data_IF_167047699362
#
_entry.id   IF_167047699362
#
_cell.length_a   1.000
_cell.length_b   1.000
_cell.length_c   1.000
_cell.angle_alpha   90.00
_cell.angle_beta   90.00
_cell.angle_gamma   90.00
#
_symmetry.space_group_name_H-M   'P 1'
#
loop_
_entity.id
_entity.type
_entity.pdbx_description
1 polymer ?
#
# COMPACT_ATOMS: atom_id res chain seq x y z
N UNK A 1 4.55 22.11 21.48
CA UNK A 1 4.22 21.14 20.82
C UNK A 1 2.82 20.14 21.27
N UNK A 2 1.40 21.14 20.82
CA UNK A 2 0.17 20.88 21.51
C UNK A 2 -0.38 19.31 20.94
N UNK A 3 0.33 18.82 20.13
CA UNK A 3 0.11 17.79 19.42
C UNK A 3 0.81 16.32 20.09
N UNK A 4 2.05 16.69 20.50
CA UNK A 4 3.14 15.44 20.95
C UNK A 4 2.60 15.16 22.68
N UNK A 5 1.87 15.77 23.31
CA UNK A 5 1.20 15.95 24.93
C UNK A 5 0.15 14.38 24.47
N UNK A 6 -0.46 14.32 23.51
CA UNK A 6 -1.51 13.40 23.53
C UNK A 6 -0.90 11.68 23.47
N UNK A 7 0.31 12.11 23.23
CA UNK A 7 0.78 10.67 22.73
C UNK A 7 1.64 10.23 24.45
N UNK A 8 0.98 9.35 24.99
CA UNK A 8 1.83 8.20 26.61
C UNK A 8 2.12 7.12 25.55
N UNK A 9 3.14 6.72 25.24
CA UNK A 9 3.85 5.55 24.86
C UNK A 9 4.48 5.40 25.83
N UNK A 10 4.10 3.99 26.64
CA UNK A 10 4.95 3.11 27.65
C UNK A 10 6.66 2.93 27.41
N UNK A 11 7.51 3.35 28.20
CA UNK A 11 8.75 3.07 27.99
C UNK A 11 9.64 4.30 27.15
N UNK A 12 8.65 5.05 26.20
CA UNK A 12 9.53 6.21 25.07
C UNK A 12 8.85 7.38 25.74
N UNK A 13 10.10 8.42 26.09
CA UNK A 13 9.80 9.86 26.15
C UNK A 13 9.50 10.25 24.62
N UNK A 14 8.74 10.47 24.39
CA UNK A 14 7.96 11.50 23.04
C UNK A 14 8.54 12.41 23.14
N UNK A 15 8.76 13.62 24.46
CA UNK A 15 9.13 14.95 24.03
C UNK A 15 10.61 14.77 24.34
N UNK A 16 11.34 14.25 24.66
CA UNK A 16 12.86 13.61 24.64
C UNK A 16 13.44 13.27 23.57
N UNK A 17 13.01 12.36 22.96
CA UNK A 17 12.83 11.79 21.42
C UNK A 17 12.65 12.91 20.13
N UNK A 18 11.99 13.98 20.08
CA UNK A 18 11.61 15.20 19.24
C UNK A 18 12.46 15.91 19.54
N UNK A 19 12.98 16.45 21.02
CA UNK A 19 13.99 17.41 21.29
C UNK A 19 15.75 17.09 21.14
N UNK A 20 15.58 15.43 20.69
CA UNK A 20 16.92 14.83 20.55
C UNK A 20 17.23 14.88 19.01
N UNK A 21 16.05 15.69 18.54
CA UNK A 21 16.15 15.15 16.27
C UNK A 21 16.62 16.42 16.29
N UNK A 22 17.77 16.54 15.79
CA UNK A 22 18.34 17.54 15.31
C UNK A 22 17.71 18.56 14.03
N UNK A 23 17.07 17.74 13.30
CA UNK A 23 16.63 18.09 11.92
C UNK A 23 15.33 16.93 11.29
N UNK A 24 14.20 18.14 10.91
CA UNK A 24 12.79 17.14 10.65
C UNK A 24 12.66 17.32 9.27
N UNK A 25 12.32 16.86 8.48
CA UNK A 25 12.09 16.67 7.28
C UNK A 25 10.50 16.68 7.00
N UNK A 26 9.67 17.88 6.34
CA UNK A 26 8.40 17.37 5.84
C UNK A 26 8.23 16.88 4.18
N UNK A 27 7.56 15.52 3.82
CA UNK A 27 7.63 15.68 2.83
C UNK A 27 5.73 15.18 2.44
N UNK A 28 5.24 15.54 1.35
CA UNK A 28 4.51 15.49 0.83
C UNK A 28 4.17 14.14 0.41
N UNK A 29 2.92 13.68 1.12
CA UNK A 29 2.52 12.44 0.90
C UNK A 29 1.31 12.49 -0.71
N UNK A 30 2.21 11.59 -2.08
CA UNK A 30 1.47 11.70 -3.04
C UNK A 30 1.66 10.87 -3.80
N UNK A 31 0.34 10.80 -4.04
CA UNK A 31 0.34 9.44 -5.53
C UNK A 31 0.23 9.98 -6.55
N UNK A 32 -0.43 9.45 -7.71
CA UNK A 32 -0.66 9.58 -9.24
C UNK A 32 -1.87 8.95 -9.48
N UNK A 33 -2.40 9.09 -10.56
CA UNK A 33 -3.46 8.38 -10.98
C UNK A 33 -2.78 7.37 -11.94
N UNK A 34 -3.37 6.43 -11.98
CA UNK A 34 -2.85 4.79 -12.85
C UNK A 34 -2.58 5.50 -14.41
N UNK A 35 -1.94 5.70 -14.72
CA UNK A 35 -1.30 5.71 -16.31
C UNK A 35 -2.00 4.89 -17.00
N UNK A 36 -2.22 5.72 -17.73
CA UNK A 36 -2.99 4.46 -19.47
C UNK A 36 -1.92 3.16 -20.24
N UNK A 37 -0.62 3.55 -20.01
CA UNK A 37 0.88 2.87 -20.36
C UNK A 37 1.54 3.09 -19.78
N UNK A 38 2.65 2.22 -19.73
CA UNK A 38 3.82 1.97 -18.76
C UNK A 38 4.61 2.07 -20.02
N UNK A 39 4.53 0.92 -21.35
CA UNK A 39 5.66 0.86 -22.28
C UNK A 39 5.44 1.60 -23.52
N UNK A 40 6.61 2.20 -23.78
CA UNK A 40 7.19 2.79 -25.17
C UNK A 40 7.83 1.98 -25.75
N UNK A 41 8.02 1.77 -26.78
CA UNK A 41 9.00 1.20 -27.71
C UNK A 41 9.89 -0.20 -26.84
N UNK A 42 11.10 0.35 -26.65
CA UNK A 42 12.19 -0.56 -25.48
C UNK A 42 12.47 0.00 -24.37
N UNK A 43 11.34 0.85 -23.90
CA UNK A 43 11.15 1.59 -22.53
C UNK A 43 10.23 1.20 -21.42
N UNK A 44 9.93 0.60 -20.47
CA UNK A 44 9.36 0.63 -19.65
C UNK A 44 9.10 1.35 -17.92
N UNK A 45 8.24 1.58 -17.75
CA UNK A 45 8.51 2.03 -16.28
C UNK A 45 8.48 0.85 -15.24
N UNK A 46 8.83 0.90 -13.75
CA UNK A 46 8.88 0.09 -12.94
C UNK A 46 8.92 0.72 -11.11
N UNK A 47 7.77 0.12 -10.83
CA UNK A 47 7.94 0.85 -9.28
C UNK A 47 7.12 2.22 -9.28
N UNK A 48 7.42 3.30 -8.40
CA UNK A 48 7.57 4.37 -7.56
C UNK A 48 7.07 5.38 -9.02
N UNK A 49 8.28 4.51 -10.33
CA UNK A 49 8.03 5.26 -11.25
C UNK A 49 6.65 4.92 -12.65
N UNK A 50 6.44 4.06 -12.19
CA UNK A 50 5.03 3.53 -12.74
C UNK A 50 3.85 3.85 -12.16
N UNK A 51 3.97 3.23 -10.58
CA UNK A 51 2.56 3.48 -9.52
C UNK A 51 2.66 4.08 -8.35
N UNK A 52 3.44 4.99 -8.16
CA UNK A 52 3.57 5.48 -7.00
C UNK A 52 2.44 5.50 -6.33
N UNK A 53 2.22 5.42 -4.76
CA UNK A 53 1.11 4.84 -4.24
C UNK A 53 1.54 5.50 -3.01
N UNK A 54 -0.01 5.98 -1.98
CA UNK A 54 0.20 6.52 -0.73
C UNK A 54 0.37 5.41 -0.08
N UNK A 55 1.87 5.21 1.19
CA UNK A 55 1.98 4.49 2.35
C UNK A 55 1.17 3.51 2.58
N UNK A 56 -0.25 3.62 2.85
CA UNK A 56 -0.94 3.13 3.14
C UNK A 56 -1.23 1.57 3.47
N UNK A 57 -1.34 0.66 4.07
CA UNK A 57 -1.04 -0.54 3.77
C UNK A 57 0.44 -1.07 3.77
N UNK A 58 1.71 -0.06 3.44
CA UNK A 58 2.72 0.08 3.52
C UNK A 58 3.42 -1.28 2.14
N UNK A 59 2.61 -1.22 1.06
CA UNK A 59 2.70 -1.86 -0.25
C UNK A 59 3.68 -1.36 -1.50
N UNK A 60 4.09 -0.64 -1.44
CA UNK A 60 4.93 0.25 -2.56
C UNK A 60 5.67 -0.68 -2.80
N UNK A 61 7.06 -1.23 -2.13
CA UNK A 61 8.16 -1.79 -1.92
C UNK A 61 8.05 -3.08 -2.86
N UNK A 62 6.63 -3.94 -2.14
CA UNK A 62 6.51 -5.42 -2.23
C UNK A 62 5.97 -5.14 -3.71
N UNK A 63 5.10 -4.41 -4.63
CA UNK A 63 4.74 -4.06 -5.48
C UNK A 63 5.81 -3.92 -6.97
N UNK A 64 6.80 -3.35 -6.28
CA UNK A 64 7.88 -3.10 -7.24
C UNK A 64 9.04 -4.49 -7.28
N UNK A 65 8.97 -4.96 -6.18
CA UNK A 65 9.39 -6.36 -6.18
C UNK A 65 9.05 -7.73 -7.31
N UNK A 66 7.76 -7.41 -7.00
CA UNK A 66 6.67 -8.05 -7.96
C UNK A 66 6.83 -7.60 -9.16
N UNK A 67 6.77 -6.24 -9.68
CA UNK A 67 7.48 -6.10 -10.86
C UNK A 67 8.62 -5.89 -11.19
N UNK A 68 9.41 -6.13 -10.77
CA UNK A 68 11.17 -6.52 -11.09
C UNK A 68 10.33 -8.35 -11.37
N UNK A 69 10.04 -9.40 -10.70
CA UNK A 69 10.30 -10.45 -10.65
C UNK A 69 9.32 -10.81 -12.16
N UNK A 70 8.21 -9.95 -12.10
CA UNK A 70 6.90 -10.34 -13.58
C UNK A 70 7.86 -9.55 -15.00
N UNK A 71 8.72 -8.66 -14.69
CA UNK A 71 9.58 -8.17 -16.04
C UNK A 71 10.37 -9.23 -16.77
N UNK A 72 11.12 -9.58 -15.82
CA UNK A 72 12.23 -10.79 -15.47
C UNK A 72 11.66 -11.48 -16.05
N UNK A 73 10.50 -12.83 -15.82
CA UNK A 73 10.11 -13.84 -16.25
C UNK A 73 9.90 -13.47 -17.73
N UNK A 74 8.91 -12.17 -17.66
CA UNK A 74 8.64 -11.42 -19.51
C UNK A 74 9.62 -11.84 -20.25
N UNK A 75 10.84 -11.33 -19.50
CA UNK A 75 12.10 -11.29 -20.90
C UNK A 75 12.69 -12.41 -20.63
N UNK A 76 12.35 -13.56 -19.91
CA UNK A 76 13.66 -14.61 -20.05
C UNK A 76 12.19 -15.71 -20.94
N UNK A 77 10.95 -15.26 -21.27
CA UNK A 77 9.98 -16.33 -22.64
C UNK A 77 9.70 -15.56 -23.47
N UNK A 78 9.80 -14.30 -23.58
CA UNK A 78 9.68 -13.54 -24.75
C UNK A 78 10.72 -13.47 -26.00
N UNK A 79 10.79 -14.07 -27.26
CA UNK A 79 11.42 -13.74 -28.37
C UNK A 79 11.76 -12.15 -28.70
N UNK A 80 11.35 -11.37 -28.20
CA UNK A 80 11.62 -9.73 -28.51
C UNK A 80 11.92 -9.00 -26.98
N UNK A 81 12.21 -7.79 -26.83
CA UNK A 81 12.00 -7.14 -25.89
C UNK A 81 10.97 -6.62 -25.88
N UNK A 82 10.10 -6.05 -26.72
CA UNK A 82 8.95 -4.78 -26.75
C UNK A 82 7.66 -5.95 -26.35
N UNK A 83 7.53 -7.25 -26.85
CA UNK A 83 7.08 -8.21 -26.12
C UNK A 83 6.94 -8.30 -25.08
N UNK A 84 8.14 -9.06 -24.42
CA UNK A 84 8.12 -8.88 -22.67
C UNK A 84 7.96 -7.75 -22.17
N UNK A 85 8.27 -6.59 -22.75
CA UNK A 85 7.62 -5.38 -21.89
C UNK A 85 5.91 -4.73 -21.92
N UNK A 86 4.95 -5.20 -23.27
CA UNK A 86 3.91 -5.48 -22.92
C UNK A 86 2.94 -6.51 -22.46
N UNK A 87 3.68 -7.56 -22.34
CA UNK A 87 3.26 -8.62 -21.55
C UNK A 87 3.38 -8.41 -19.83
N UNK A 88 4.58 -7.44 -19.26
CA UNK A 88 4.64 -7.14 -18.01
C UNK A 88 3.61 -6.51 -17.77
N UNK A 89 3.69 -5.20 -19.06
CA UNK A 89 2.85 -3.96 -18.61
C UNK A 89 1.09 -4.59 -18.22
N UNK A 90 1.05 -5.42 -19.50
CA UNK A 90 -0.61 -5.89 -19.06
C UNK A 90 -0.67 -6.76 -18.12
N UNK A 91 0.15 -7.36 -17.32
CA UNK A 91 -0.01 -8.14 -16.10
C UNK A 91 -0.27 -7.01 -15.43
N UNK A 92 0.80 -5.78 -14.76
CA UNK A 92 0.94 -5.44 -13.26
C UNK A 92 0.52 -4.33 -13.78
N UNK A 93 0.17 -3.49 -14.61
CA UNK A 93 -0.78 -1.89 -14.79
C UNK A 93 -1.98 -1.86 -14.04
N UNK A 94 -2.89 -3.10 -14.37
CA UNK A 94 -4.13 -3.41 -13.69
C UNK A 94 -4.38 -3.66 -12.41
N UNK A 95 -3.22 -4.53 -11.75
CA UNK A 95 -2.90 -5.06 -10.76
C UNK A 95 -2.43 -3.90 -9.63
N UNK A 96 -1.81 -3.24 -10.02
CA UNK A 96 -1.17 -1.82 -9.63
C UNK A 96 -1.98 -0.63 -9.55
N UNK A 97 -2.79 -0.53 -10.45
CA UNK A 97 -4.02 0.68 -10.41
C UNK A 97 -5.11 0.58 -8.93
N UNK A 98 -5.37 -1.34 -9.49
CA UNK A 98 -6.65 -1.51 -8.42
C UNK A 98 -6.05 -1.30 -6.97
N UNK A 99 -4.27 -1.41 -6.58
CA UNK A 99 -4.42 -1.05 -5.23
C UNK A 99 -3.79 0.56 -5.07
N UNK A 100 -3.14 1.44 -6.10
CA UNK A 100 -3.98 2.88 -5.95
C UNK A 100 -4.87 3.63 -5.27
N UNK A 101 -5.67 2.84 -6.23
CA UNK A 101 -7.07 3.31 -5.81
C UNK A 101 -7.74 2.63 -4.41
N UNK A 102 -7.11 1.50 -3.81
CA UNK A 102 -8.22 0.92 -2.74
C UNK A 102 -7.02 1.72 -1.31
N UNK A 103 -5.75 2.03 -2.00
CA UNK A 103 -5.02 3.04 -0.50
C UNK A 103 -5.58 4.45 -0.61
N UNK A 104 -6.08 5.05 -1.87
CA UNK A 104 -7.08 6.30 -1.66
C UNK A 104 -8.29 6.08 -0.90
N UNK A 105 -8.67 5.00 -0.79
CA UNK A 105 -9.77 4.39 0.30
C UNK A 105 -9.73 4.40 1.50
N UNK A 106 -8.45 4.16 1.80
CA UNK A 106 -8.18 4.12 3.40
C UNK A 106 -7.23 2.66 3.28
N UNK A 107 -7.09 1.55 2.18
CA UNK A 107 -6.73 0.45 2.22
C UNK A 107 -6.49 -0.55 3.52
N UNK A 108 -6.00 -1.44 3.77
CA UNK A 108 -6.37 -2.10 5.18
C UNK A 108 -6.67 -1.24 6.10
N UNK A 109 -6.15 0.30 6.68
CA UNK A 109 -6.27 0.94 7.94
C UNK A 109 -7.75 1.97 7.74
N UNK A 110 -8.36 1.26 6.69
CA UNK A 110 -10.38 1.57 6.67
C UNK A 110 -11.14 1.38 7.61
N UNK A 111 -10.39 0.16 8.39
CA UNK A 111 -11.14 -0.72 9.75
C UNK A 111 -10.88 1.14 10.66
N UNK A 112 -9.95 1.25 10.85
CA UNK A 112 -9.90 2.73 11.70
C UNK A 112 -11.12 3.76 11.27
N UNK A 113 -10.89 3.93 10.20
CA UNK A 113 -12.31 4.60 9.55
C UNK A 113 -14.14 4.10 9.68
N UNK A 114 -14.28 3.29 9.80
CA UNK A 114 -15.22 2.32 10.20
C UNK A 114 -15.49 2.63 12.21
N UNK A 115 -14.34 2.42 12.27
CA UNK A 115 -14.22 2.08 14.20
C UNK A 115 -15.13 3.21 14.66
N UNK A 116 -14.15 4.30 13.85
CA UNK A 116 -14.32 6.30 14.00
C UNK A 116 -15.67 6.58 13.98
N UNK A 117 -16.53 5.70 13.05
CA UNK A 117 -17.49 6.64 12.22
C UNK A 117 -18.64 5.75 12.97
N UNK A 118 -18.65 4.65 13.95
CA UNK A 118 -19.75 4.07 14.77
C UNK A 118 -19.11 4.30 15.81
N UNK A 119 -18.45 4.64 16.75
CA UNK A 119 -18.08 5.15 18.25
C UNK A 119 -16.75 6.34 18.04
N UNK A 120 -17.25 7.57 17.47
CA UNK A 120 -16.44 8.79 17.42
C UNK A 120 -15.93 9.18 18.84
N UNK A 121 -17.06 8.89 20.16
CA UNK A 121 -16.51 9.29 21.37
C UNK A 121 -15.57 8.33 22.05
N UNK A 122 -15.56 7.07 21.45
CA UNK A 122 -14.48 6.06 22.08
C UNK A 122 -15.47 4.74 22.30
N UNK A 123 -14.87 3.73 22.93
CA UNK A 123 -15.36 2.79 23.23
C UNK A 123 -14.68 1.81 24.29
N UNK A 124 -15.45 0.91 25.09
CA UNK A 124 -14.75 0.15 26.28
C UNK A 124 -14.85 -1.54 25.27
N UNK A 125 -14.98 -1.67 24.77
CA UNK A 125 -15.49 -2.93 23.77
C UNK A 125 -15.57 -3.12 22.32
N UNK A 126 -14.15 -3.40 21.37
CA UNK A 126 -14.12 -3.10 19.94
C UNK A 126 -15.17 -4.13 19.34
N UNK A 127 -15.53 -5.19 19.96
CA UNK A 127 -16.30 -6.27 19.45
C UNK A 127 -17.55 -5.64 19.48
N UNK A 128 -17.93 -4.85 20.33
CA UNK A 128 -19.39 -4.29 20.36
C UNK A 128 -19.19 -3.35 19.27
N UNK A 129 -18.50 -2.48 19.24
CA UNK A 129 -18.47 -1.50 17.85
C UNK A 129 -18.42 -2.31 16.00
N UNK A 130 -17.94 -3.12 16.33
CA UNK A 130 -17.26 -3.76 14.66
C UNK A 130 -16.86 -4.86 15.08
N UNK A 131 -17.60 -6.02 15.30
CA UNK A 131 -16.93 -7.47 15.29
C UNK A 131 -15.97 -7.96 14.90
N UNK A 132 -15.18 -8.79 15.72
CA UNK A 132 -13.59 -9.22 14.68
C UNK A 132 -13.93 -9.93 13.23
N UNK A 133 -14.46 -10.76 13.26
CA UNK A 133 -15.24 -11.01 11.49
C UNK A 133 -15.26 -9.78 10.85
N UNK A 134 -15.76 -8.23 10.69
CA UNK A 134 -15.97 -7.89 9.97
C UNK A 134 -14.91 -6.98 9.64
N UNK A 135 -13.93 -6.59 10.76
CA UNK A 135 -12.85 -5.92 10.87
C UNK A 135 -12.02 -7.04 9.86
N UNK A 136 -11.47 -8.35 10.09
CA UNK A 136 -10.98 -8.98 9.18
C UNK A 136 -11.66 -9.28 7.61
N UNK A 137 -12.63 -9.19 7.74
CA UNK A 137 -13.10 -8.71 5.89
C UNK A 137 -12.51 -7.71 5.24
N UNK A 138 -12.44 -6.44 5.78
CA UNK A 138 -11.90 -4.98 5.56
C UNK A 138 -10.33 -5.45 5.23
N UNK A 139 -9.89 -5.68 6.28
CA UNK A 139 -8.19 -6.54 5.96
C UNK A 139 -8.08 -7.35 4.65
N UNK A 140 -8.83 -8.33 5.16
CA UNK A 140 -8.32 -9.38 3.82
C UNK A 140 -9.08 -9.08 2.49
N UNK A 141 -9.88 -7.83 2.53
CA UNK A 141 -10.41 -7.60 1.12
C UNK A 141 -9.47 -6.94 0.41
N UNK A 142 -8.71 -5.91 1.26
CA UNK A 142 -7.54 -5.75 0.76
C UNK A 142 -6.18 -6.52 0.28
N UNK A 143 -5.68 -7.37 1.59
CA UNK A 143 -4.89 -8.14 0.78
C UNK A 143 -4.82 -9.05 -0.34
N UNK A 144 -6.10 -9.51 -0.14
CA UNK A 144 -6.67 -10.13 -1.79
C UNK A 144 -6.66 -9.08 -3.34
N UNK A 145 -7.04 -8.03 -3.02
CA UNK A 145 -6.22 -6.92 -3.96
C UNK A 145 -4.62 -6.84 -3.90
N UNK A 146 -4.13 -7.12 -2.97
CA UNK A 146 -2.46 -6.11 -2.81
C UNK A 146 -1.96 -7.36 -3.59
N UNK A 147 -2.56 -9.05 -3.42
CA UNK A 147 -1.99 -10.09 -4.38
C UNK A 147 -1.07 -10.76 -2.36
N UNK A 148 -1.40 -10.43 -1.90
CA UNK A 148 -0.41 -11.72 -0.43
C UNK A 148 -1.55 -11.95 0.45
N UNK A 149 -3.05 -12.45 -0.18
CA UNK A 149 -4.03 -13.51 0.80
C UNK A 149 -3.26 -14.46 0.98
N UNK A 150 -3.39 -15.28 2.33
CA UNK A 150 -2.76 -16.45 2.52
C UNK A 150 -3.05 -17.46 1.40
N UNK A 151 -4.03 -17.11 0.92
CA UNK A 151 -4.06 -18.31 -0.71
C UNK A 151 -3.31 -18.00 -1.73
N UNK A 152 -2.92 -16.66 -2.06
CA UNK A 152 -2.58 -16.21 -2.98
C UNK A 152 -0.84 -16.80 -2.95
N UNK A 153 -0.71 -16.35 -1.80
CA UNK A 153 1.01 -16.53 -1.50
C UNK A 153 1.20 -17.98 -1.50
N UNK A 154 0.42 -18.76 -1.06
CA UNK A 154 0.43 -20.17 -1.08
C UNK A 154 0.40 -21.32 -2.31
N UNK A 155 -0.14 -20.41 -3.43
CA UNK A 155 0.03 -21.15 -4.87
C UNK A 155 1.02 -20.67 -5.75
N UNK A 156 1.73 -19.47 -5.30
CA UNK A 156 2.85 -18.62 -6.06
C UNK A 156 4.10 -19.76 -5.36
#
# INVERSE_FOLDING_TARGET
>A
MPHVERFAIPHVDVKALIAATPEFWEYPMCDRDPLPRWSQGRVTLLGDAAHPMYPVGSNGASQAILDARCLADALSLAEHPMAALHAYEAERLPKTAAIVRANRKGGPEGVIDAVEALAPDGFTDIDAVLPHAEREAIVRGYAQKAGFAKEQVKAA
#
